data_IF_903300484406
#
_entry.id   IF_903300484406
#
_cell.length_a   1.000
_cell.length_b   1.000
_cell.length_c   1.000
_cell.angle_alpha   90.00
_cell.angle_beta   90.00
_cell.angle_gamma   90.00
#
_symmetry.space_group_name_H-M   'P 1'
#
loop_
_entity.id
_entity.type
_entity.pdbx_description
1 polymer ?
#
# COMPACT_ATOMS: atom_id res chain seq x y z
N UNK A 1 -9.59 65.90 5.60
CA UNK A 1 -10.39 65.02 4.74
C UNK A 1 -9.81 63.71 3.77
N UNK A 2 -9.27 62.77 3.69
CA UNK A 2 -8.96 62.01 4.17
C UNK A 2 -7.93 61.07 3.59
N UNK A 3 -6.99 60.45 4.39
CA UNK A 3 -6.08 59.88 3.56
C UNK A 3 -6.65 58.25 3.23
N UNK A 4 -6.22 57.88 2.01
CA UNK A 4 -6.75 56.21 1.59
C UNK A 4 -5.44 55.44 1.59
N UNK A 5 -4.84 54.83 3.11
CA UNK A 5 -4.07 54.48 2.92
C UNK A 5 -4.55 53.27 3.21
N UNK A 6 -3.90 51.66 1.91
CA UNK A 6 -3.92 50.20 1.83
C UNK A 6 -5.17 49.41 2.63
N UNK A 7 -5.39 48.03 1.66
CA UNK A 7 -4.67 47.44 2.54
C UNK A 7 -3.91 46.43 2.43
N UNK A 8 -3.11 45.27 2.85
CA UNK A 8 -1.08 45.12 2.93
C UNK A 8 -1.78 43.40 2.01
N UNK A 9 -1.36 43.44 1.01
CA UNK A 9 -1.54 42.19 0.79
C UNK A 9 -0.32 40.98 2.23
N UNK A 10 -1.63 40.53 3.03
CA UNK A 10 -0.75 39.59 3.79
C UNK A 10 -0.86 38.27 3.17
N UNK A 11 0.47 37.68 2.93
CA UNK A 11 1.11 36.57 2.70
C UNK A 11 0.20 35.04 3.20
N UNK A 12 -0.60 34.20 2.81
CA UNK A 12 0.13 32.74 3.45
C UNK A 12 -0.44 32.10 4.69
N UNK A 13 -1.12 32.63 4.93
CA UNK A 13 -1.83 31.89 6.35
C UNK A 13 -3.11 31.01 5.48
N UNK A 14 -2.37 29.81 5.93
CA UNK A 14 -3.06 28.28 5.65
C UNK A 14 -4.37 29.12 6.95
N UNK A 15 -5.60 28.41 6.12
CA UNK A 15 -6.57 28.71 7.13
C UNK A 15 -6.19 27.46 8.45
N UNK A 16 -6.57 28.56 9.41
CA UNK A 16 -6.56 27.75 10.95
C UNK A 16 -7.90 26.96 11.04
N UNK A 17 -7.73 25.52 10.77
CA UNK A 17 -8.45 24.83 10.45
C UNK A 17 -9.26 24.42 12.25
N UNK A 18 -10.31 25.31 12.31
CA UNK A 18 -11.35 25.98 13.33
C UNK A 18 -11.76 24.25 13.78
N UNK A 19 -11.52 23.24 13.46
CA UNK A 19 -12.54 22.05 13.92
C UNK A 19 -12.11 21.79 15.42
N UNK A 20 -12.41 23.25 16.43
CA UNK A 20 -13.29 22.77 17.64
C UNK A 20 -14.50 22.67 17.59
N UNK A 21 -14.75 21.58 16.50
CA UNK A 21 -16.20 21.02 16.24
C UNK A 21 -16.24 19.75 17.33
N UNK A 22 -17.08 19.52 18.35
CA UNK A 22 -17.54 18.77 19.15
C UNK A 22 -16.27 17.91 20.08
N UNK A 23 -15.94 19.14 21.22
CA UNK A 23 -15.16 18.71 23.05
C UNK A 23 -17.06 18.65 23.31
N UNK A 24 -17.42 17.42 23.32
CA UNK A 24 -18.95 17.34 24.08
C UNK A 24 -18.71 17.12 25.52
N UNK A 25 -18.42 18.00 26.06
CA UNK A 25 -18.59 18.04 27.44
C UNK A 25 -18.80 17.14 28.93
N UNK A 26 -20.43 16.67 28.16
CA UNK A 26 -20.93 15.69 28.74
C UNK A 26 -20.36 14.16 28.72
N UNK A 27 -19.02 13.79 27.53
CA UNK A 27 -18.69 13.03 27.86
C UNK A 27 -17.08 12.92 28.27
N UNK A 28 -16.85 13.81 29.09
CA UNK A 28 -15.42 14.50 29.51
C UNK A 28 -15.99 13.97 30.97
N UNK A 29 -15.29 13.20 31.02
CA UNK A 29 -15.03 12.69 32.84
C UNK A 29 -14.30 13.69 33.72
N UNK A 30 -15.18 14.86 34.61
CA UNK A 30 -14.61 15.95 34.80
C UNK A 30 -13.36 16.11 35.93
N UNK A 31 -13.18 14.56 36.01
CA UNK A 31 -11.99 14.03 37.28
C UNK A 31 -10.91 13.72 36.38
N UNK A 32 -11.12 12.95 34.83
CA UNK A 32 -10.29 12.24 34.42
C UNK A 32 -9.35 13.41 33.11
N UNK A 33 -8.39 13.30 32.96
CA UNK A 33 -7.58 13.80 31.46
C UNK A 33 -7.43 12.41 30.79
N UNK A 34 -8.14 12.13 29.79
CA UNK A 34 -7.56 11.08 28.93
C UNK A 34 -6.48 10.95 27.81
N UNK A 35 -5.59 10.03 27.97
CA UNK A 35 -4.73 9.35 27.36
C UNK A 35 -5.05 8.61 26.53
N UNK A 36 -5.33 9.18 24.57
CA UNK A 36 -5.57 8.06 23.90
C UNK A 36 -4.27 7.53 23.39
N UNK A 37 -4.12 5.63 23.67
CA UNK A 37 -2.42 5.16 22.73
C UNK A 37 -3.16 4.86 21.43
N UNK A 38 -2.24 5.06 20.31
CA UNK A 38 -2.65 4.45 19.42
C UNK A 38 -2.57 2.64 19.48
N UNK A 39 -3.32 1.81 18.23
CA UNK A 39 -3.30 0.76 18.47
C UNK A 39 -1.36 0.51 17.49
N UNK A 40 -0.89 -0.89 18.48
CA UNK A 40 0.72 -1.42 18.04
C UNK A 40 0.49 -1.26 16.81
N UNK A 41 1.36 -0.77 15.77
CA UNK A 41 1.50 -1.09 14.31
C UNK A 41 2.23 -2.67 14.27
N UNK A 42 1.85 -3.36 12.69
CA UNK A 42 2.54 -4.53 12.88
C UNK A 42 4.04 -3.53 12.44
N UNK A 43 5.01 -5.07 12.92
CA UNK A 43 6.17 -4.85 12.96
C UNK A 43 6.93 -4.67 11.53
N UNK A 44 7.92 -3.59 12.02
CA UNK A 44 8.20 -3.08 10.48
C UNK A 44 8.73 -4.14 9.30
N UNK A 45 9.33 -5.22 9.64
CA UNK A 45 10.20 -6.10 8.66
C UNK A 45 8.96 -6.41 7.31
N UNK A 46 7.80 -6.94 7.94
CA UNK A 46 6.61 -6.92 6.54
C UNK A 46 6.22 -5.33 6.12
N UNK A 47 6.25 -4.27 6.87
CA UNK A 47 5.58 -3.05 6.55
C UNK A 47 5.41 -2.33 5.60
N UNK A 48 6.57 -2.53 4.47
CA UNK A 48 6.50 -1.21 3.76
C UNK A 48 5.74 -1.33 2.55
N UNK A 49 4.81 -1.95 2.56
CA UNK A 49 3.72 -1.61 1.59
C UNK A 49 2.27 -1.35 2.64
N UNK A 50 2.60 -1.09 3.66
CA UNK A 50 1.37 -1.20 4.69
C UNK A 50 1.12 0.30 5.07
N UNK A 51 -0.08 1.01 4.65
CA UNK A 51 0.52 2.91 4.41
C UNK A 51 -0.61 2.88 5.74
N UNK A 52 -0.99 3.59 6.92
CA UNK A 52 -2.03 4.03 7.68
C UNK A 52 -2.15 5.53 7.55
N UNK A 53 -3.49 5.50 7.70
CA UNK A 53 -4.49 6.86 7.23
C UNK A 53 -4.80 7.71 8.08
N UNK A 54 -4.08 8.64 8.59
CA UNK A 54 -4.29 9.95 9.19
C UNK A 54 -4.75 11.24 9.06
N UNK A 55 -5.38 11.59 9.35
CA UNK A 55 -6.06 12.85 9.16
C UNK A 55 -4.97 13.72 9.30
N UNK A 56 -3.93 13.89 10.17
CA UNK A 56 -2.88 15.07 10.50
C UNK A 56 -1.70 15.50 9.44
N UNK A 57 -1.76 13.78 8.31
CA UNK A 57 -0.83 13.97 6.83
C UNK A 57 -1.68 15.49 5.76
N UNK A 58 -0.95 15.80 4.98
CA UNK A 58 -1.44 16.53 4.11
C UNK A 58 -2.50 15.64 3.18
N UNK A 59 -3.23 15.36 2.61
CA UNK A 59 -4.32 14.47 1.63
C UNK A 59 -3.02 14.40 0.48
N UNK A 60 -2.86 15.16 -0.22
CA UNK A 60 -1.83 15.67 -1.45
C UNK A 60 -0.59 14.50 -1.62
N UNK A 61 -0.26 14.74 0.01
CA UNK A 61 0.96 14.09 0.24
C UNK A 61 0.75 12.85 0.37
N UNK A 62 0.12 12.15 1.27
CA UNK A 62 -0.47 10.88 1.33
C UNK A 62 -0.84 10.07 -0.38
N UNK A 63 -1.42 10.68 -1.05
CA UNK A 63 -1.83 10.52 -2.40
C UNK A 63 -0.42 9.93 -3.09
N UNK A 64 0.92 11.20 -3.31
CA UNK A 64 1.75 11.12 -3.72
C UNK A 64 2.67 9.78 -3.52
N UNK A 65 2.47 9.60 -1.69
CA UNK A 65 3.16 8.46 -1.22
C UNK A 65 3.04 6.93 -1.69
N UNK A 66 1.58 7.58 -1.72
CA UNK A 66 0.68 5.84 -2.48
C UNK A 66 1.18 5.68 -4.00
N UNK A 67 1.38 6.59 -4.70
CA UNK A 67 1.61 6.70 -6.16
C UNK A 67 3.30 6.41 -6.76
N UNK A 68 4.33 6.48 -5.55
CA UNK A 68 5.44 6.58 -5.86
C UNK A 68 5.93 5.19 -5.19
N UNK A 69 5.23 4.69 -3.84
CA UNK A 69 4.96 3.19 -4.17
C UNK A 69 4.80 2.31 -5.46
N UNK A 70 3.60 2.42 -5.33
CA UNK A 70 2.93 1.71 -6.91
C UNK A 70 4.25 1.93 -8.16
N UNK A 71 4.36 3.27 -8.37
CA UNK A 71 5.28 3.46 -9.22
C UNK A 71 6.87 2.78 -9.39
N UNK A 72 7.12 2.81 -8.14
CA UNK A 72 8.47 1.75 -7.57
C UNK A 72 8.57 0.62 -7.52
N UNK A 73 7.30 -0.38 -8.43
CA UNK A 73 7.13 -1.47 -8.83
C UNK A 73 6.44 -2.68 -7.46
N UNK A 74 6.00 -1.84 -6.55
CA UNK A 74 5.13 -2.64 -6.13
C UNK A 74 4.06 -3.20 -6.75
N UNK A 75 3.51 -5.01 -6.32
CA UNK A 75 2.44 -5.14 -6.77
C UNK A 75 1.15 -4.86 -6.29
N UNK A 76 1.32 -4.68 -4.52
CA UNK A 76 0.23 -4.02 -4.19
C UNK A 76 0.42 -3.46 -2.90
N UNK A 77 -0.06 -2.37 -2.48
CA UNK A 77 -0.31 -1.58 -1.19
C UNK A 77 -1.50 -1.84 -0.33
N UNK A 78 -1.70 -1.58 0.91
CA UNK A 78 -2.71 -1.77 2.03
C UNK A 78 -2.83 -0.17 2.83
N UNK A 79 -3.95 -0.26 2.61
CA UNK A 79 -4.43 1.31 2.88
C UNK A 79 -4.96 1.03 4.30
N UNK A 80 -4.97 1.55 5.59
CA UNK A 80 -5.64 1.08 6.66
C UNK A 80 -5.87 2.39 7.47
N UNK A 81 -7.32 2.30 7.78
CA UNK A 81 -8.12 3.49 7.94
C UNK A 81 -8.75 3.00 9.26
N UNK A 82 -8.91 3.80 10.44
CA UNK A 82 -9.79 3.22 11.76
C UNK A 82 -10.81 5.17 11.81
N UNK A 83 -11.72 4.64 12.21
CA UNK A 83 -12.56 5.76 12.72
C UNK A 83 -12.45 6.84 11.92
N UNK A 84 -12.55 8.58 12.30
CA UNK A 84 -12.46 9.41 11.44
C UNK A 84 -11.65 9.39 10.30
N UNK A 85 -10.99 8.87 10.01
CA UNK A 85 -9.99 8.32 8.96
C UNK A 85 -10.88 7.55 7.90
N UNK A 86 -11.41 6.97 7.75
CA UNK A 86 -12.27 5.77 6.85
C UNK A 86 -12.31 6.84 5.02
N UNK A 87 -13.48 7.48 5.72
CA UNK A 87 -13.98 8.40 4.53
C UNK A 87 -12.36 8.81 4.01
N UNK A 88 -11.66 9.53 4.79
CA UNK A 88 -10.80 10.07 3.63
C UNK A 88 -9.46 8.97 3.18
N UNK A 89 -9.68 7.98 4.03
CA UNK A 89 -8.99 6.47 3.14
C UNK A 89 -9.63 6.07 2.10
N UNK A 90 -10.97 6.36 1.96
CA UNK A 90 -11.81 5.93 0.85
C UNK A 90 -11.67 6.80 -0.08
N UNK A 91 -11.76 8.22 -0.46
CA UNK A 91 -11.41 9.26 -1.15
C UNK A 91 -9.66 8.89 -2.12
N UNK A 92 -9.27 8.47 -0.43
CA UNK A 92 -7.62 8.18 -1.46
C UNK A 92 -7.63 6.87 -2.08
N UNK A 93 -8.30 5.94 -1.98
CA UNK A 93 -8.33 4.97 -2.58
C UNK A 93 -8.63 5.37 -4.29
N UNK A 94 -9.98 5.72 -3.89
CA UNK A 94 -11.22 5.81 -5.17
C UNK A 94 -10.14 6.40 -6.39
N UNK A 95 -9.64 7.87 -5.61
CA UNK A 95 -8.46 8.80 -6.16
C UNK A 95 -7.42 8.05 -7.57
N UNK A 96 -6.70 7.30 -6.28
CA UNK A 96 -5.73 6.32 -6.87
C UNK A 96 -5.99 5.18 -8.23
N UNK A 97 -7.62 4.71 -8.01
CA UNK A 97 -8.20 3.93 -8.96
C UNK A 97 -8.51 5.07 -10.50
N UNK A 98 -9.15 5.63 -10.04
CA UNK A 98 -9.71 6.56 -11.22
C UNK A 98 -8.10 7.56 -11.95
N UNK A 99 -6.88 7.96 -11.17
CA UNK A 99 -5.82 8.08 -12.16
C UNK A 99 -5.26 6.93 -12.74
N UNK A 100 -5.33 5.76 -12.18
CA UNK A 100 -4.77 4.76 -12.94
C UNK A 100 -5.77 4.01 -14.47
N UNK A 101 -6.37 4.93 -15.06
CA UNK A 101 -7.23 4.25 -16.06
C UNK A 101 -7.49 2.96 -16.01
N UNK A 102 -7.57 2.25 -15.22
CA UNK A 102 -7.72 1.06 -15.23
C UNK A 102 -6.99 0.12 -15.06
N UNK A 103 -5.55 0.33 -14.65
CA UNK A 103 -4.38 -0.19 -14.43
C UNK A 103 -4.44 -0.97 -13.05
N UNK A 104 -5.41 -0.23 -12.20
CA UNK A 104 -5.32 -0.85 -10.02
C UNK A 104 -6.62 -1.44 -10.01
N UNK A 105 -6.52 -2.68 -9.72
CA UNK A 105 -8.31 -3.01 -8.88
C UNK A 105 -7.96 -3.22 -7.25
N UNK A 106 -8.90 -3.11 -6.76
CA UNK A 106 -9.08 -3.38 -5.37
C UNK A 106 -9.80 -4.14 -4.21
N UNK A 107 -9.72 -4.57 -3.13
CA UNK A 107 -10.24 -5.45 -2.45
C UNK A 107 -10.58 -4.46 -0.97
N UNK A 108 -11.65 -5.09 -0.17
CA UNK A 108 -12.17 -3.92 1.14
C UNK A 108 -12.56 -5.09 2.04
N UNK A 109 -11.61 -4.74 2.88
CA UNK A 109 -12.08 -5.40 4.27
C UNK A 109 -12.34 -4.71 5.85
N UNK A 110 -13.48 -5.01 6.17
CA UNK A 110 -13.22 -4.26 7.53
C UNK A 110 -13.20 -5.27 8.71
N UNK A 111 -13.36 -4.23 9.96
CA UNK A 111 -12.27 -4.83 11.41
C UNK A 111 -12.98 -4.12 12.61
N UNK A 112 -13.15 -4.51 13.60
CA UNK A 112 -12.85 -3.29 14.82
C UNK A 112 -11.67 -3.52 15.16
N UNK A 113 -11.25 -2.70 15.65
CA UNK A 113 -9.73 -2.75 16.56
C UNK A 113 -9.78 -1.92 18.08
N UNK A 114 -9.40 -2.77 18.66
CA UNK A 114 -9.38 -2.55 20.07
C UNK A 114 -8.48 -1.81 20.64
N UNK A 115 -8.67 -0.42 21.29
CA UNK A 115 -7.83 0.48 21.67
C UNK A 115 -8.44 0.34 23.32
N UNK A 116 -6.61 1.02 23.75
CA UNK A 116 -6.65 0.96 25.42
C UNK A 116 -6.78 2.85 25.71
N UNK A 117 -7.46 3.24 26.10
CA UNK A 117 -7.11 4.87 26.34
C UNK A 117 -6.49 4.85 27.81
N UNK A 118 -5.78 5.37 28.97
CA UNK A 118 -5.54 5.62 29.70
C UNK A 118 -5.87 6.94 30.52
N UNK A 119 -6.67 7.05 31.49
CA UNK A 119 -6.90 8.01 32.47
C UNK A 119 -6.21 8.03 33.79
N UNK A 120 -5.93 9.79 33.47
CA UNK A 120 -4.84 10.03 34.30
C UNK A 120 -5.49 11.00 35.39
N UNK A 121 -6.36 10.71 36.69
CA UNK A 121 -6.79 11.34 37.54
C UNK A 121 -6.53 12.77 37.97
N UNK A 122 -7.17 14.22 37.81
CA UNK A 122 -6.92 15.35 38.08
C UNK A 122 -6.78 15.40 39.37
N UNK A 123 -6.55 14.69 40.65
CA UNK A 123 -6.68 14.74 42.14
C UNK A 123 -5.68 13.70 42.33
N UNK A 124 -4.96 13.52 43.66
CA UNK A 124 -3.72 13.18 43.58
C UNK A 124 -4.36 11.50 44.93
N UNK A 125 -5.87 11.91 45.13
CA UNK A 125 -6.04 10.61 45.80
C UNK A 125 -6.94 9.50 45.07
N UNK A 126 -7.10 9.54 43.54
CA UNK A 126 -7.22 8.77 42.78
C UNK A 126 -6.27 7.92 41.85
N UNK A 127 -6.10 6.73 41.59
CA UNK A 127 -5.03 5.68 40.51
C UNK A 127 -5.23 5.64 39.10
N UNK A 128 -4.22 5.87 38.23
CA UNK A 128 -4.23 5.23 37.36
C UNK A 128 -5.71 4.53 37.07
N UNK A 129 -6.18 4.72 36.12
CA UNK A 129 -7.52 3.83 34.99
C UNK A 129 -6.98 3.69 33.77
N UNK A 130 -8.05 2.41 33.01
CA UNK A 130 -7.90 2.49 31.86
C UNK A 130 -9.27 1.74 31.34
N UNK A 131 -9.84 2.85 29.89
CA UNK A 131 -11.06 2.59 29.54
C UNK A 131 -10.37 1.66 28.07
N UNK A 132 -11.20 0.79 27.96
CA UNK A 132 -11.50 0.16 26.46
C UNK A 132 -11.97 0.77 25.51
N UNK A 133 -11.88 1.08 23.97
CA UNK A 133 -12.79 1.10 23.47
C UNK A 133 -12.22 0.84 21.97
N UNK A 134 -13.83 0.59 21.39
CA UNK A 134 -13.79 -0.24 20.02
C UNK A 134 -13.94 0.97 18.87
N UNK A 135 -13.43 1.04 17.73
CA UNK A 135 -12.88 1.48 16.80
C UNK A 135 -13.51 0.81 15.65
N UNK A 136 -14.28 1.22 14.58
CA UNK A 136 -14.18 0.43 13.17
C UNK A 136 -13.14 1.03 12.16
N UNK A 137 -12.64 -0.26 11.45
CA UNK A 137 -11.25 -0.36 10.83
C UNK A 137 -11.92 -0.68 8.99
N UNK A 138 -11.34 0.01 8.18
CA UNK A 138 -11.20 -0.38 7.10
C UNK A 138 -9.65 -0.65 6.16
N UNK A 139 -9.64 -1.91 6.27
CA UNK A 139 -8.55 -2.30 5.25
C UNK A 139 -8.65 -2.29 4.05
N UNK A 140 -7.75 -1.37 2.96
CA UNK A 140 -8.22 -1.68 1.28
C UNK A 140 -6.88 -1.95 0.64
N UNK A 141 -7.06 -3.16 -0.08
CA UNK A 141 -5.96 -3.50 -0.45
C UNK A 141 -5.88 -3.28 -2.06
N UNK A 142 -4.75 -2.89 -2.60
CA UNK A 142 -4.65 -1.91 -3.86
C UNK A 142 -3.48 -2.66 -4.61
N UNK A 143 -3.90 -3.06 -5.80
CA UNK A 143 -3.00 -4.14 -6.53
C UNK A 143 -3.13 -4.02 -8.17
N UNK A 144 -2.00 -4.29 -8.77
CA UNK A 144 -1.72 -4.43 -10.41
C UNK A 144 -2.78 -5.06 -10.76
N UNK A 145 -3.85 -4.77 -11.64
CA UNK A 145 -4.75 -5.96 -12.28
C UNK A 145 -4.03 -5.91 -13.86
N UNK A 146 -3.16 -6.53 -13.84
CA UNK A 146 -2.53 -6.73 -14.74
C UNK A 146 -3.98 -7.64 -16.09
N UNK A 147 -3.91 -6.93 -17.09
CA UNK A 147 -4.60 -7.27 -18.09
C UNK A 147 -4.06 -8.16 -19.25
N UNK A 148 -3.15 -8.98 -18.72
CA UNK A 148 -2.46 -10.06 -19.23
C UNK A 148 -3.02 -11.38 -18.61
N UNK A 149 -3.78 -11.24 -17.44
CA UNK A 149 -4.46 -12.69 -17.65
C UNK A 149 -6.19 -13.22 -18.35
N UNK A 150 -5.05 -12.59 -19.83
CA UNK A 150 -6.61 -13.64 -20.83
C UNK A 150 -5.76 -14.75 -20.39
N UNK A 151 -6.57 -15.80 -19.86
CA UNK A 151 -6.74 -17.01 -20.81
C UNK A 151 -6.53 -17.09 -22.00
N UNK A 152 -5.75 -17.28 -22.84
CA UNK A 152 -6.12 -17.22 -24.35
C UNK A 152 -6.75 -18.60 -24.44
N UNK A 153 -7.74 -19.31 -24.56
CA UNK A 153 -8.25 -19.76 -25.18
C UNK A 153 -7.61 -20.76 -26.27
N UNK A 154 -6.64 -22.03 -25.98
CA UNK A 154 -6.00 -22.48 -27.05
C UNK A 154 -7.00 -22.98 -28.26
N UNK A 155 -6.81 -22.25 -29.44
CA UNK A 155 -7.72 -22.84 -30.80
C UNK A 155 -7.30 -23.89 -30.79
N UNK A 156 -8.08 -24.98 -31.29
CA UNK A 156 -7.78 -26.41 -31.52
C UNK A 156 -7.15 -26.27 -33.03
N UNK A 157 -5.69 -26.72 -32.70
CA UNK A 157 -4.55 -27.33 -33.63
C UNK A 157 -5.56 -28.05 -34.84
N UNK A 158 -5.94 -27.40 -35.97
CA UNK A 158 -6.47 -28.08 -37.13
C UNK A 158 -5.50 -29.34 -37.23
N UNK A 159 -6.14 -30.60 -37.26
CA UNK A 159 -5.70 -32.13 -37.27
C UNK A 159 -5.27 -32.28 -38.70
N UNK A 160 -3.86 -32.10 -39.41
CA UNK A 160 -3.64 -32.50 -40.65
C UNK A 160 -3.60 -30.94 -41.80
N UNK A 161 -2.37 -30.76 -41.54
CA UNK A 161 -1.59 -30.41 -42.76
C UNK A 161 -0.48 -31.35 -42.98
N UNK A 162 -0.58 -31.72 -44.36
CA UNK A 162 0.20 -33.02 -45.08
C UNK A 162 1.54 -31.93 -44.68
N UNK A 163 2.67 -32.74 -44.41
CA UNK A 163 4.02 -32.65 -44.33
C UNK A 163 4.73 -32.04 -45.73
N UNK A 164 5.31 -30.62 -45.91
CA UNK A 164 6.11 -30.53 -46.83
C UNK A 164 7.26 -31.36 -47.18
N UNK A 165 7.69 -32.14 -47.52
CA UNK A 165 8.79 -32.82 -48.05
C UNK A 165 10.09 -31.48 -48.70
N UNK A 166 10.33 -31.71 -47.14
CA UNK A 166 12.19 -30.88 -47.06
C UNK A 166 13.29 -31.97 -47.06
N UNK A 167 13.80 -31.57 -48.29
CA UNK A 167 15.00 -32.31 -48.70
C UNK A 167 16.50 -31.56 -47.67
N UNK A 168 16.11 -32.68 -47.06
CA UNK A 168 17.76 -32.16 -46.01
C UNK A 168 19.12 -32.29 -47.05
N UNK A 169 19.90 -31.27 -47.32
CA UNK A 169 21.41 -31.86 -47.55
C UNK A 169 22.04 -32.27 -46.63
N UNK A 170 22.65 -33.44 -46.66
CA UNK A 170 23.24 -33.91 -46.02
C UNK A 170 25.24 -33.47 -45.69
N UNK A 171 24.83 -32.44 -44.61
CA UNK A 171 26.36 -32.05 -44.09
C UNK A 171 27.28 -33.19 -43.25
N UNK A 172 28.26 -33.82 -43.69
CA UNK A 172 29.08 -34.66 -42.84
C UNK A 172 29.78 -33.68 -42.29
N UNK A 173 29.91 -34.02 -40.87
CA UNK A 173 31.01 -33.32 -39.73
C UNK A 173 30.81 -33.40 -38.58
N UNK A 174 31.11 -34.90 -38.42
CA UNK A 174 31.23 -35.30 -36.11
C UNK A 174 31.70 -36.68 -36.56
N UNK A 175 32.89 -36.71 -36.83
CA UNK A 175 33.28 -37.92 -36.32
C UNK A 175 35.22 -37.59 -35.91
N UNK A 176 35.51 -36.91 -35.45
CA UNK A 176 37.15 -36.38 -34.66
C UNK A 176 37.39 -35.97 -33.46
N UNK A 177 36.48 -35.95 -32.57
CA UNK A 177 36.57 -34.74 -31.37
C UNK A 177 36.54 -36.62 -30.34
N UNK A 178 36.09 -37.63 -30.68
CA UNK A 178 36.23 -38.31 -29.43
C UNK A 178 37.42 -39.48 -29.38
N UNK A 179 38.74 -39.64 -30.38
CA UNK A 179 39.79 -40.23 -29.86
C UNK A 179 40.92 -39.50 -29.43
N UNK A 180 40.99 -38.19 -29.24
CA UNK A 180 42.12 -37.26 -28.08
C UNK A 180 42.04 -37.31 -26.90
N UNK A 181 41.00 -37.39 -26.50
CA UNK A 181 40.78 -37.49 -24.99
C UNK A 181 41.43 -38.98 -24.14
N UNK A 182 41.69 -40.29 -24.89
CA UNK A 182 41.45 -41.37 -24.42
C UNK A 182 43.54 -41.96 -24.31
N UNK A 183 44.09 -41.19 -25.18
CA UNK A 183 45.31 -41.33 -25.25
C UNK A 183 46.07 -40.77 -24.09
N UNK A 184 45.57 -39.35 -23.59
CA UNK A 184 46.11 -38.82 -22.49
C UNK A 184 45.57 -39.20 -20.81
N UNK A 185 44.72 -40.39 -20.79
CA UNK A 185 44.52 -41.15 -19.71
C UNK A 185 46.04 -42.21 -19.06
N UNK A 186 46.31 -42.55 -20.55
CA UNK A 186 47.18 -43.84 -20.52
C UNK A 186 48.81 -43.14 -20.18
N UNK A 187 48.80 -42.10 -20.11
CA UNK A 187 50.16 -41.81 -19.86
C UNK A 187 51.09 -40.80 -18.72
N UNK A 188 49.99 -41.40 -17.76
CA UNK A 188 49.96 -41.15 -16.20
C UNK A 188 50.26 -42.41 -15.22
N UNK A 189 49.99 -43.30 -15.68
CA UNK A 189 49.77 -44.55 -14.75
C UNK A 189 51.14 -45.24 -15.33
N UNK A 190 52.95 -45.00 -15.31
CA UNK A 190 54.15 -45.76 -15.14
C UNK A 190 55.36 -44.75 -14.11
#
# INVERSE_FOLDING_TARGET
MMDNSNPTIERGAKPRNNNRRNYNPQRANPNHRVVRKQPPRAAATDNRHNIYITSKTDFRAQQKRCEDLLNSGAKEIYLHCMGYSITRGLNLALRLIQNSEGALSYVINTSTIKLLDELHPLCDEDDLTFRQRNNSALHIKIYNSSLFDIVVPQLPVPANLPAHDQHQPKTKQQTHRKQQQQQQKQRQQK
#
